data_IF_396484012537
#
_entry.id   IF_396484012537
#
_cell.length_a   1.000
_cell.length_b   1.000
_cell.length_c   1.000
_cell.angle_alpha   90.00
_cell.angle_beta   90.00
_cell.angle_gamma   90.00
#
_symmetry.space_group_name_H-M   'P 1'
#
loop_
_entity.id
_entity.type
_entity.pdbx_description
1 polymer ?
#
# COMPACT_ATOMS: atom_id res chain seq x y z
N UNK A 1 -21.01 44.72 -19.76
CA UNK A 1 -21.20 42.94 -19.90
C UNK A 1 -19.85 42.54 -19.53
N UNK A 2 -19.90 42.11 -18.17
CA UNK A 2 -18.44 41.84 -17.45
C UNK A 2 -18.19 40.41 -17.84
N UNK A 3 -17.38 39.23 -18.63
CA UNK A 3 -17.31 38.24 -18.96
C UNK A 3 -17.01 37.96 -17.44
N UNK A 4 -17.42 37.32 -16.96
CA UNK A 4 -17.23 35.89 -15.98
C UNK A 4 -16.06 34.76 -17.06
N UNK A 5 -15.10 34.60 -17.15
CA UNK A 5 -14.02 34.00 -17.13
C UNK A 5 -13.60 33.30 -15.72
N UNK A 6 -14.42 32.31 -16.00
CA UNK A 6 -14.34 31.00 -15.09
C UNK A 6 -12.53 30.56 -15.27
N UNK A 7 -12.13 31.24 -13.41
CA UNK A 7 -10.84 30.89 -13.40
C UNK A 7 -10.55 29.54 -13.44
N UNK A 8 -10.50 28.56 -14.65
CA UNK A 8 -9.91 26.99 -14.51
C UNK A 8 -8.47 27.07 -14.11
N UNK A 9 -8.44 26.45 -13.18
CA UNK A 9 -7.10 26.39 -12.19
C UNK A 9 -5.92 26.10 -13.02
N UNK A 10 -4.84 26.52 -13.52
CA UNK A 10 -3.66 26.41 -13.85
C UNK A 10 -3.61 24.71 -14.02
N UNK A 11 -3.00 24.23 -14.69
CA UNK A 11 -2.16 22.59 -14.35
C UNK A 11 -1.89 22.36 -13.71
N UNK A 12 -0.97 23.21 -13.34
CA UNK A 12 0.10 23.13 -12.54
C UNK A 12 -0.46 22.94 -11.16
N UNK A 13 -1.61 23.64 -10.52
CA UNK A 13 -2.54 23.50 -9.50
C UNK A 13 -2.86 22.30 -9.05
N UNK A 14 -3.98 21.71 -10.11
CA UNK A 14 -3.98 20.29 -9.86
C UNK A 14 -3.29 19.46 -9.82
N UNK A 15 -1.73 19.52 -10.32
CA UNK A 15 -0.74 18.78 -10.46
C UNK A 15 -0.68 18.41 -8.49
N UNK A 16 -0.32 19.65 -8.32
CA UNK A 16 0.00 19.79 -6.90
C UNK A 16 -1.17 19.62 -6.13
N UNK A 17 -1.97 19.52 -5.99
CA UNK A 17 -3.60 19.18 -5.56
C UNK A 17 -3.51 17.55 -5.76
N UNK A 18 -3.73 16.88 -7.03
CA UNK A 18 -3.33 15.43 -6.86
C UNK A 18 -2.27 14.51 -6.00
N UNK A 19 -0.87 15.33 -6.48
CA UNK A 19 -0.02 14.94 -5.90
C UNK A 19 0.16 14.64 -4.30
N UNK A 20 -0.08 16.13 -3.37
CA UNK A 20 -0.57 16.22 -1.90
C UNK A 20 -1.90 15.05 -1.55
N UNK A 21 -3.19 14.46 -2.33
CA UNK A 21 -3.79 13.87 -1.59
C UNK A 21 -3.62 12.47 -2.36
N UNK A 22 -2.68 12.44 -3.59
CA UNK A 22 -2.18 11.18 -3.80
C UNK A 22 -1.36 10.22 -2.65
N UNK A 23 -0.54 10.98 -2.36
CA UNK A 23 0.41 11.15 -1.56
C UNK A 23 0.38 10.66 -0.11
N UNK A 24 -1.11 11.39 0.33
CA UNK A 24 -1.87 10.79 1.81
C UNK A 24 -2.32 9.97 2.02
N UNK A 25 -2.93 9.06 0.77
CA UNK A 25 -3.71 7.97 0.51
C UNK A 25 -2.76 7.03 0.28
N UNK A 26 -1.98 7.12 -1.23
CA UNK A 26 -0.67 6.07 -1.35
C UNK A 26 0.21 6.05 -0.32
N UNK A 27 0.69 7.13 0.36
CA UNK A 27 1.51 6.86 1.70
C UNK A 27 1.09 5.96 2.33
N UNK A 28 -0.35 6.44 3.34
CA UNK A 28 -0.89 5.72 4.12
C UNK A 28 -0.82 4.28 3.80
N UNK A 29 -1.41 3.90 2.56
CA UNK A 29 -1.18 2.22 2.11
C UNK A 29 0.40 1.80 2.61
N UNK A 30 1.48 2.35 1.60
CA UNK A 30 2.78 2.24 1.83
C UNK A 30 3.09 2.14 3.00
N UNK A 31 3.02 2.99 4.01
CA UNK A 31 3.14 2.25 5.05
C UNK A 31 2.86 0.88 6.06
N UNK A 32 1.35 0.83 5.80
CA UNK A 32 1.09 -0.67 6.08
C UNK A 32 1.71 -2.06 5.20
N UNK A 33 1.96 -1.51 4.04
CA UNK A 33 3.55 -2.38 3.33
C UNK A 33 4.13 -2.42 3.80
N UNK A 34 5.07 -1.23 4.19
CA UNK A 34 6.34 -1.27 4.76
C UNK A 34 6.37 -1.97 6.33
N UNK A 35 5.61 -1.56 6.85
CA UNK A 35 5.41 -2.03 8.67
C UNK A 35 5.17 -3.86 8.32
N UNK A 36 4.61 -4.04 7.38
CA UNK A 36 3.88 -5.57 7.03
C UNK A 36 5.28 -6.19 6.76
N UNK A 37 5.96 -5.73 5.33
CA UNK A 37 7.11 -6.26 4.94
C UNK A 37 8.30 -6.31 6.14
N UNK A 38 8.39 -5.52 7.25
CA UNK A 38 9.35 -5.50 8.01
C UNK A 38 9.20 -6.23 8.90
N UNK A 39 7.53 -7.16 9.36
CA UNK A 39 7.42 -7.85 10.17
C UNK A 39 7.82 -9.01 9.65
N UNK A 40 8.01 -9.90 8.28
CA UNK A 40 8.43 -10.79 7.76
C UNK A 40 9.70 -10.74 7.77
N UNK A 41 10.38 -9.68 7.70
CA UNK A 41 11.52 -9.68 8.00
C UNK A 41 12.47 -9.97 9.05
N UNK A 42 11.72 -9.57 10.33
CA UNK A 42 11.82 -9.62 11.71
C UNK A 42 11.36 -10.92 12.60
N UNK A 43 10.27 -11.37 11.98
CA UNK A 43 9.83 -12.47 12.75
C UNK A 43 10.75 -14.04 12.09
N UNK A 44 10.67 -14.51 12.87
CA UNK A 44 11.35 -16.17 12.55
C UNK A 44 10.21 -16.93 12.23
N UNK A 45 10.60 -17.42 10.65
CA UNK A 45 9.65 -18.28 9.85
C UNK A 45 9.20 -18.98 11.20
N UNK A 46 9.69 -19.86 11.30
CA UNK A 46 9.12 -20.85 13.02
C UNK A 46 7.96 -20.45 13.49
N UNK A 47 7.67 -18.54 13.73
CA UNK A 47 6.55 -18.12 14.19
C UNK A 47 5.90 -18.09 13.68
N UNK A 48 5.44 -18.26 12.42
CA UNK A 48 4.70 -18.04 11.03
C UNK A 48 4.33 -19.35 10.73
N UNK A 49 4.76 -20.74 10.81
CA UNK A 49 4.50 -21.97 10.44
C UNK A 49 3.57 -22.49 11.20
N UNK A 50 2.33 -22.71 10.19
CA UNK A 50 1.35 -23.91 10.32
C UNK A 50 1.68 -24.86 10.91
N UNK A 51 2.50 -25.67 10.08
CA UNK A 51 3.50 -27.02 10.22
C UNK A 51 3.78 -27.93 11.32
N UNK A 52 3.78 -26.46 12.57
CA UNK A 52 4.73 -26.84 13.33
C UNK A 52 4.65 -28.64 14.05
N UNK A 53 3.25 -28.97 14.01
CA UNK A 53 3.04 -29.98 14.97
C UNK A 53 2.57 -31.06 13.61
N UNK A 54 2.45 -30.67 12.04
CA UNK A 54 2.45 -31.76 11.28
C UNK A 54 3.67 -32.77 10.97
N UNK A 55 2.57 -33.85 11.07
CA UNK A 55 3.92 -35.45 10.62
C UNK A 55 3.29 -36.25 8.95
N UNK A 56 4.10 -36.20 8.53
CA UNK A 56 4.12 -36.76 7.27
C UNK A 56 3.24 -38.41 7.39
N UNK A 57 2.38 -38.77 7.27
CA UNK A 57 1.77 -39.96 7.39
C UNK A 57 2.46 -40.68 6.78
N UNK A 58 2.99 -41.78 7.71
CA UNK A 58 3.70 -43.35 6.83
C UNK A 58 2.43 -44.26 6.85
N UNK A 59 2.25 -44.81 5.44
CA UNK A 59 1.67 -45.54 4.43
C UNK A 59 2.22 -46.86 5.35
N UNK A 60 1.35 -47.00 5.75
CA UNK A 60 1.51 -48.62 6.31
C UNK A 60 2.05 -49.54 4.57
N UNK A 61 2.28 -50.64 4.80
CA UNK A 61 2.67 -51.82 3.81
C UNK A 61 0.94 -52.42 3.99
N UNK A 62 0.16 -52.14 2.51
CA UNK A 62 -0.67 -52.71 2.61
C UNK A 62 -0.61 -54.48 2.35
N UNK A 63 -0.84 -55.15 3.41
CA UNK A 63 -1.19 -56.75 3.27
C UNK A 63 -2.42 -57.36 3.22
N UNK A 64 -3.72 -56.68 3.47
CA UNK A 64 -5.19 -56.93 3.33
C UNK A 64 -5.17 -57.57 1.55
N UNK A 65 -5.61 -58.55 1.50
CA UNK A 65 -6.07 -59.18 0.18
C UNK A 65 -7.33 -58.15 -0.23
N UNK A 66 -7.20 -57.82 -1.77
CA UNK A 66 -7.46 -56.94 -2.51
C UNK A 66 -8.78 -57.36 -3.17
N UNK A 67 -10.51 -57.03 -3.33
CA UNK A 67 -11.14 -57.31 -4.13
C UNK A 67 -11.25 -56.98 -5.50
N UNK A 68 -11.29 -57.97 -6.34
CA UNK A 68 -11.34 -57.43 -8.16
C UNK A 68 -11.65 -56.35 -8.55
N UNK A 69 -11.39 -54.99 -9.05
CA UNK A 69 -12.01 -54.05 -9.19
C UNK A 69 -12.66 -53.62 -10.62
N UNK A 70 -12.78 -54.81 -11.18
CA UNK A 70 -13.21 -54.81 -12.87
C UNK A 70 -14.83 -54.45 -12.81
N UNK A 71 -15.43 -54.84 -11.32
CA UNK A 71 -16.87 -54.13 -11.64
C UNK A 71 -16.82 -53.50 -11.57
N UNK A 72 -16.26 -52.55 -10.39
CA UNK A 72 -16.74 -50.96 -10.47
C UNK A 72 -15.71 -50.18 -11.72
N UNK A 73 -14.87 -50.51 -12.25
CA UNK A 73 -14.60 -49.91 -14.08
C UNK A 73 -15.23 -49.63 -14.46
N UNK A 74 -16.20 -51.14 -14.64
CA UNK A 74 -17.19 -51.59 -15.26
C UNK A 74 -18.80 -50.51 -15.15
N UNK A 75 -18.70 -50.57 -13.90
CA UNK A 75 -20.01 -49.35 -13.95
C UNK A 75 -19.97 -47.95 -13.82
N UNK A 76 -18.52 -47.25 -13.66
CA UNK A 76 -17.84 -45.96 -13.77
C UNK A 76 -17.80 -45.56 -15.51
N UNK A 77 -17.39 -46.74 -16.21
CA UNK A 77 -16.96 -46.54 -17.76
C UNK A 77 -17.91 -45.50 -18.53
N UNK A 78 -19.52 -45.86 -18.33
CA UNK A 78 -20.51 -44.45 -18.94
C UNK A 78 -20.24 -43.47 -18.03
N UNK A 79 -19.95 -43.25 -16.94
CA UNK A 79 -19.55 -41.86 -16.64
C UNK A 79 -18.19 -41.14 -16.68
N UNK A 80 -17.73 -41.33 -18.04
CA UNK A 80 -16.01 -40.74 -18.10
C UNK A 80 -14.60 -41.15 -17.51
N UNK A 81 -14.69 -42.69 -16.70
CA UNK A 81 -13.90 -43.52 -16.36
C UNK A 81 -12.44 -42.94 -16.82
N UNK A 82 -11.56 -42.28 -16.02
CA UNK A 82 -10.24 -41.64 -16.13
C UNK A 82 -9.23 -42.88 -15.41
N UNK A 83 -9.13 -43.22 -14.63
CA UNK A 83 -8.45 -44.03 -13.63
C UNK A 83 -8.68 -44.29 -12.19
N UNK A 84 -8.38 -45.47 -11.90
CA UNK A 84 -8.11 -45.87 -10.51
C UNK A 84 -7.17 -45.78 -10.02
N UNK A 85 -6.85 -45.62 -8.73
CA UNK A 85 -5.51 -45.52 -8.18
C UNK A 85 -6.09 -46.48 -6.52
N UNK A 86 -4.73 -47.24 -6.47
CA UNK A 86 -4.73 -47.65 -4.93
C UNK A 86 -4.23 -47.35 -3.93
N UNK A 87 -4.93 -46.49 -2.99
CA UNK A 87 -4.20 -46.03 -1.82
C UNK A 87 -4.55 -46.94 -0.60
N UNK A 88 -4.15 -45.87 1.26
CA UNK A 88 -4.72 -46.70 1.94
C UNK A 88 -5.13 -45.34 3.00
N UNK A 89 -6.34 -46.20 3.69
CA UNK A 89 -6.74 -44.87 4.53
C UNK A 89 -6.75 -45.69 5.90
N UNK A 90 -6.36 -45.38 7.29
CA UNK A 90 -6.05 -45.99 8.49
C UNK A 90 -5.46 -47.56 8.62
N UNK A 91 -4.46 -47.88 7.73
CA UNK A 91 -4.27 -48.89 7.07
C UNK A 91 -5.16 -50.11 6.37
N UNK A 92 -6.29 -49.74 5.73
CA UNK A 92 -6.97 -50.19 5.15
C UNK A 92 -7.31 -49.78 3.77
N UNK A 93 -6.85 -50.57 2.52
CA UNK A 93 -6.81 -50.51 1.47
C UNK A 93 -7.85 -49.58 1.21
N UNK A 94 -7.58 -48.59 -0.53
CA UNK A 94 -8.97 -47.93 -0.75
C UNK A 94 -8.77 -47.71 -1.99
N UNK A 95 -9.62 -47.94 -2.92
CA UNK A 95 -9.62 -47.93 -4.75
C UNK A 95 -10.51 -46.09 -4.86
N UNK A 96 -9.52 -45.47 -5.30
CA UNK A 96 -10.01 -43.81 -5.70
C UNK A 96 -10.10 -44.28 -7.62
N UNK A 97 -11.41 -44.08 -7.35
CA UNK A 97 -11.76 -43.71 -8.90
C UNK A 97 -11.99 -42.61 -9.49
N UNK A 98 -11.06 -41.96 -10.33
CA UNK A 98 -11.26 -40.48 -10.94
C UNK A 98 -12.57 -40.72 -12.20
N UNK A 99 -13.38 -39.99 -12.38
CA UNK A 99 -14.18 -39.44 -13.71
C UNK A 99 -13.84 -38.24 -13.99
N UNK A 100 -14.70 -37.76 -15.28
CA UNK A 100 -14.55 -36.68 -15.68
C UNK A 100 -15.23 -35.91 -15.02
N UNK A 101 -16.16 -35.57 -14.18
CA UNK A 101 -16.85 -34.86 -13.02
C UNK A 101 -16.62 -35.14 -11.79
N UNK A 102 -16.13 -36.45 -11.38
CA UNK A 102 -15.66 -36.27 -9.50
C UNK A 102 -15.03 -37.85 -9.65
N UNK A 103 -14.61 -37.58 -8.02
CA UNK A 103 -14.25 -39.03 -7.48
C UNK A 103 -14.42 -39.90 -6.64
N UNK A 104 -14.77 -40.65 -6.76
CA UNK A 104 -15.17 -41.95 -6.03
C UNK A 104 -13.99 -42.88 -4.99
N UNK A 105 -14.59 -43.14 -3.80
CA UNK A 105 -13.91 -44.31 -3.01
C UNK A 105 -14.78 -45.19 -2.23
N UNK A 106 -13.80 -46.64 -2.39
CA UNK A 106 -14.44 -47.45 -2.35
C UNK A 106 -13.23 -48.38 -1.18
N UNK A 107 -13.62 -49.23 -0.29
CA UNK A 107 -12.90 -49.83 0.67
C UNK A 107 -12.45 -50.78 -0.58
N UNK A 108 -10.89 -51.38 -0.82
CA UNK A 108 -10.64 -52.27 -1.53
C UNK A 108 -10.39 -53.91 -1.54
N UNK A 109 -11.00 -53.96 -0.06
CA UNK A 109 -11.19 -55.67 0.60
C UNK A 109 -12.87 -55.90 0.02
N UNK A 110 -13.76 -55.02 0.62
CA UNK A 110 -15.13 -55.41 0.11
C UNK A 110 -16.07 -54.22 -1.08
N UNK A 111 -15.02 -53.52 -1.60
CA UNK A 111 -15.81 -53.08 -2.89
C UNK A 111 -17.41 -51.80 -2.31
N UNK A 112 -17.33 -51.90 -1.29
CA UNK A 112 -18.07 -51.01 -0.46
C UNK A 112 -17.97 -49.69 -0.59
N UNK A 113 -18.81 -48.66 -1.18
CA UNK A 113 -18.52 -47.30 -0.60
C UNK A 113 -17.73 -47.17 0.36
N UNK A 114 -16.41 -46.11 0.71
CA UNK A 114 -16.01 -45.78 1.66
C UNK A 114 -16.85 -44.56 2.52
N UNK A 115 -17.36 -44.80 3.47
CA UNK A 115 -17.74 -43.50 4.13
C UNK A 115 -16.58 -43.74 6.21
N UNK A 116 -15.98 -42.67 6.25
CA UNK A 116 -15.40 -42.10 7.27
C UNK A 116 -16.39 -41.81 7.99
N UNK A 117 -16.30 -42.64 9.72
CA UNK A 117 -16.92 -42.24 10.74
C UNK A 117 -15.95 -41.13 11.40
N UNK A 118 -17.16 -39.93 11.86
CA UNK A 118 -16.05 -39.03 13.02
C UNK A 118 -15.15 -39.34 14.09
N UNK A 119 -15.14 -40.77 14.74
CA UNK A 119 -13.87 -41.37 15.27
C UNK A 119 -12.52 -42.16 14.28
N UNK A 120 -13.06 -42.50 13.12
CA UNK A 120 -12.02 -42.48 11.93
C UNK A 120 -11.08 -41.44 11.95
N UNK A 121 -11.87 -40.13 11.35
CA UNK A 121 -11.27 -38.83 10.61
C UNK A 121 -10.85 -38.39 11.90
N UNK A 122 -10.99 -38.36 13.49
CA UNK A 122 -10.22 -37.99 14.88
C UNK A 122 -8.62 -38.85 14.47
N UNK A 123 -8.95 -40.34 14.25
CA UNK A 123 -7.84 -41.39 14.11
C UNK A 123 -6.72 -40.61 13.19
N UNK A 124 -7.33 -40.63 11.70
CA UNK A 124 -6.22 -39.61 10.72
C UNK A 124 -6.09 -38.17 10.88
N UNK A 125 -6.73 -37.37 11.66
CA UNK A 125 -5.94 -36.33 12.33
C UNK A 125 -4.93 -36.53 13.40
N UNK A 126 -5.13 -37.91 14.10
CA UNK A 126 -4.15 -38.00 15.18
C UNK A 126 -2.98 -38.76 14.71
N UNK A 127 -2.94 -39.34 13.98
CA UNK A 127 -1.69 -39.81 13.09
C UNK A 127 -0.90 -38.78 12.44
N UNK A 128 -1.76 -37.90 12.03
CA UNK A 128 -0.91 -36.80 11.41
C UNK A 128 -0.59 -35.50 12.46
N UNK A 129 -0.62 -35.68 13.50
CA UNK A 129 -0.04 -34.67 14.33
C UNK A 129 0.66 -34.99 15.73
N UNK A 130 1.98 -34.30 15.85
CA UNK A 130 2.75 -35.03 16.90
C UNK A 130 2.66 -33.93 18.13
N UNK A 131 1.85 -32.79 17.89
CA UNK A 131 1.45 -32.07 19.26
C UNK A 131 1.44 -32.50 20.74
N UNK A 132 1.19 -32.14 21.80
CA UNK A 132 0.74 -32.56 23.19
C UNK A 132 -1.01 -32.19 23.24
N UNK A 133 -1.75 -31.32 21.78
CA UNK A 133 -3.38 -31.17 22.72
C UNK A 133 -4.41 -32.47 22.53
N UNK A 134 -4.99 -32.26 23.21
CA UNK A 134 -6.17 -33.31 23.01
C UNK A 134 -7.06 -33.02 22.04
N UNK A 135 -7.41 -34.14 20.81
CA UNK A 135 -8.27 -33.72 19.77
C UNK A 135 -9.84 -33.48 20.52
N UNK A 136 -10.60 -32.13 19.84
CA UNK A 136 -12.26 -32.19 19.90
C UNK A 136 -12.19 -32.86 18.90
N UNK A 137 -14.05 -32.84 19.00
CA UNK A 137 -15.09 -33.07 18.16
C UNK A 137 -14.91 -32.75 16.73
N UNK A 138 -15.08 -33.60 15.85
CA UNK A 138 -15.13 -32.98 14.35
C UNK A 138 -16.29 -32.32 14.02
N UNK A 139 -16.20 -31.35 13.52
CA UNK A 139 -16.99 -30.24 12.90
C UNK A 139 -17.05 -30.07 11.72
N UNK A 140 -17.76 -29.04 10.42
CA UNK A 140 -17.97 -28.20 9.76
C UNK A 140 -16.87 -26.75 9.92
N UNK A 141 -16.37 -26.47 9.22
CA UNK A 141 -15.58 -25.33 9.36
C UNK A 141 -16.24 -24.20 9.41
N UNK A 142 -16.30 -22.98 10.28
CA UNK A 142 -17.10 -21.88 10.74
C UNK A 142 -16.62 -20.84 9.87
N UNK A 143 -15.48 -20.80 8.65
CA UNK A 143 -15.53 -19.96 7.90
C UNK A 143 -15.07 -20.44 6.42
N UNK A 144 -14.81 -19.88 5.53
CA UNK A 144 -14.75 -20.27 4.06
C UNK A 144 -13.37 -20.74 4.55
N UNK A 145 -12.96 -21.97 3.71
CA UNK A 145 -11.94 -22.16 3.47
C UNK A 145 -11.55 -22.85 1.92
N UNK A 146 -10.30 -22.21 1.58
CA UNK A 146 -9.45 -22.48 -0.12
C UNK A 146 -9.00 -23.63 0.09
N UNK A 147 -9.59 -24.48 0.60
CA UNK A 147 -8.85 -25.94 0.49
C UNK A 147 -9.62 -26.79 -0.81
N UNK A 148 -8.91 -27.17 -2.22
CA UNK A 148 -9.18 -28.42 -2.63
C UNK A 148 -9.42 -29.57 -1.80
N UNK A 149 -10.58 -29.81 -2.15
CA UNK A 149 -11.30 -30.80 -1.40
C UNK A 149 -12.32 -31.92 -2.76
N UNK A 150 -12.60 -33.07 -2.44
CA UNK A 150 -13.44 -33.85 -3.71
C UNK A 150 -14.47 -33.99 -2.60
N UNK A 151 -15.00 -34.18 -1.26
CA UNK A 151 -16.05 -34.09 -0.83
C UNK A 151 -15.97 -33.09 0.22
N UNK A 152 -17.12 -33.15 1.41
CA UNK A 152 -16.61 -32.45 2.62
C UNK A 152 -15.86 -32.19 3.39
N UNK A 153 -15.22 -30.43 3.41
CA UNK A 153 -14.19 -30.15 4.69
C UNK A 153 -14.55 -30.18 6.10
N UNK A 154 -14.02 -31.46 6.99
CA UNK A 154 -14.48 -31.20 8.11
C UNK A 154 -13.21 -30.59 9.02
N UNK A 155 -13.41 -30.06 10.49
CA UNK A 155 -12.41 -29.13 11.27
C UNK A 155 -12.23 -30.10 12.42
N UNK A 156 -11.16 -30.26 13.08
CA UNK A 156 -10.92 -31.18 14.07
C UNK A 156 -9.84 -30.28 14.87
N UNK A 157 -10.32 -29.57 16.15
CA UNK A 157 -9.53 -28.61 16.60
C UNK A 157 -8.39 -29.40 17.90
N UNK A 158 -7.46 -29.02 18.58
CA UNK A 158 -6.92 -29.79 19.62
C UNK A 158 -6.53 -28.53 20.63
N UNK A 159 -6.20 -28.97 21.74
CA UNK A 159 -6.17 -28.00 22.94
C UNK A 159 -4.48 -27.92 23.33
N UNK A 160 -3.94 -27.96 22.22
CA UNK A 160 -2.15 -27.22 22.42
C UNK A 160 -2.67 -25.72 22.61
N UNK A 161 -1.09 -25.47 22.90
CA UNK A 161 -0.68 -24.06 22.73
C UNK A 161 -1.38 -22.97 21.30
N UNK A 162 -0.81 -23.84 20.62
CA UNK A 162 -1.12 -22.62 19.09
C UNK A 162 -2.56 -23.04 18.61
N UNK A 163 -2.96 -23.83 19.59
CA UNK A 163 -4.61 -23.77 18.99
C UNK A 163 -4.75 -24.63 17.63
N UNK A 164 -4.05 -25.34 17.53
CA UNK A 164 -3.59 -26.24 15.92
C UNK A 164 -5.37 -26.94 15.45
N UNK A 165 -5.54 -26.70 14.44
CA UNK A 165 -7.09 -26.77 13.28
C UNK A 165 -6.38 -27.80 12.47
N UNK A 166 -6.83 -29.00 11.95
CA UNK A 166 -6.35 -29.95 11.60
C UNK A 166 -7.59 -30.24 10.24
N UNK A 167 -7.66 -29.67 8.99
CA UNK A 167 -8.58 -29.76 8.24
C UNK A 167 -8.49 -31.12 7.34
N UNK A 168 -9.51 -31.90 6.99
CA UNK A 168 -9.67 -32.97 6.81
C UNK A 168 -10.80 -33.19 5.26
N UNK A 169 -10.42 -33.68 4.36
CA UNK A 169 -11.82 -34.37 3.15
C UNK A 169 -12.07 -35.42 3.58
N UNK A 170 -13.56 -35.26 4.09
CA UNK A 170 -14.40 -36.40 4.94
C UNK A 170 -14.62 -37.89 3.72
N UNK A 171 -14.73 -37.60 2.41
CA UNK A 171 -14.67 -38.33 1.45
C UNK A 171 -13.56 -39.38 1.26
N UNK A 172 -12.34 -38.94 0.98
CA UNK A 172 -11.32 -39.47 0.49
C UNK A 172 -10.29 -39.81 1.75
N UNK A 173 -10.43 -39.20 3.02
CA UNK A 173 -9.54 -39.30 4.48
C UNK A 173 -8.38 -38.54 4.24
N UNK A 174 -8.17 -37.52 3.24
CA UNK A 174 -6.96 -36.89 3.05
C UNK A 174 -6.33 -35.59 4.01
N UNK A 175 -5.75 -35.33 4.90
CA UNK A 175 -5.84 -33.88 5.99
C UNK A 175 -5.02 -33.21 4.41
N UNK A 176 -5.87 -32.08 4.60
CA UNK A 176 -5.53 -30.89 3.97
C UNK A 176 -4.54 -30.03 3.84
N UNK A 177 -4.66 -29.50 5.31
CA UNK A 177 -3.64 -28.67 5.60
C UNK A 177 -3.82 -28.77 7.68
N UNK A 178 -3.18 -28.32 8.30
CA UNK A 178 -2.97 -28.03 9.79
C UNK A 178 -2.58 -26.52 9.49
N UNK A 179 -3.59 -25.43 10.40
CA UNK A 179 -3.74 -23.59 10.65
C UNK A 179 -3.68 -23.81 11.81
N UNK A 180 -2.91 -22.80 12.96
CA UNK A 180 -2.78 -22.44 14.32
C UNK A 180 -2.42 -20.91 14.11
N UNK A 181 -2.57 -20.31 15.64
CA UNK A 181 -2.18 -19.10 15.48
C UNK A 181 -1.09 -18.41 15.46
N UNK A 182 -0.19 -18.92 14.53
CA UNK A 182 0.75 -18.82 13.77
C UNK A 182 0.95 -18.03 12.57
N UNK A 183 0.33 -19.39 12.04
CA UNK A 183 -0.14 -19.25 10.76
C UNK A 183 -1.65 -18.15 10.42
N UNK A 184 -2.38 -18.11 11.52
CA UNK A 184 -3.23 -16.85 11.72
C UNK A 184 -2.40 -15.89 11.73
N UNK A 185 -1.44 -15.04 11.68
CA UNK A 185 -0.50 -14.13 12.03
C UNK A 185 0.06 -13.79 10.77
N UNK A 186 0.50 -15.29 9.98
CA UNK A 186 0.73 -15.32 8.39
C UNK A 186 0.04 -14.66 7.55
N UNK A 187 -1.00 -15.20 7.46
CA UNK A 187 -2.41 -14.82 6.65
C UNK A 187 -2.84 -13.06 7.11
N UNK A 188 -2.65 -12.66 8.07
CA UNK A 188 -3.16 -11.69 8.66
C UNK A 188 -1.89 -10.75 7.92
N UNK A 189 -0.60 -10.75 8.30
CA UNK A 189 0.53 -9.81 7.69
C UNK A 189 0.77 -10.05 6.30
N UNK A 190 0.03 -11.08 5.46
CA UNK A 190 -0.19 -11.80 3.83
C UNK A 190 -0.97 -10.57 3.45
N UNK A 191 -2.45 -10.67 4.13
CA UNK A 191 -3.53 -9.84 3.80
C UNK A 191 -3.15 -8.13 4.05
N UNK A 192 -2.92 -7.93 4.78
CA UNK A 192 -2.57 -6.56 4.59
C UNK A 192 -1.07 -5.99 3.89
N UNK A 193 -0.40 -7.08 3.34
CA UNK A 193 0.58 -6.76 2.71
C UNK A 193 0.28 -6.32 0.94
N UNK A 194 -0.17 -7.09 0.97
CA UNK A 194 -1.02 -7.54 -0.61
C UNK A 194 -2.59 -6.75 -0.56
N UNK A 195 -3.04 -6.54 0.11
CA UNK A 195 -3.94 -5.82 0.27
C UNK A 195 -5.70 -6.65 -0.24
N UNK A 196 -5.60 -7.81 0.06
CA UNK A 196 -5.98 -8.84 -0.14
C UNK A 196 -7.07 -9.31 0.76
N UNK A 197 -7.88 -7.90 1.07
CA UNK A 197 -8.84 -8.13 2.48
C UNK A 197 -10.14 -8.91 2.41
N UNK A 198 -10.47 -9.72 0.96
CA UNK A 198 -11.58 -10.67 0.31
C UNK A 198 -10.58 -11.59 -0.50
N UNK A 199 -10.28 -12.55 0.44
CA UNK A 199 -9.71 -13.91 -0.40
C UNK A 199 -10.49 -14.69 -0.88
N UNK A 200 -10.43 -14.60 -1.87
CA UNK A 200 -11.50 -15.78 -2.52
C UNK A 200 -10.55 -17.20 -3.16
N UNK A 201 -10.76 -17.95 -2.22
CA UNK A 201 -10.15 -19.21 -2.32
C UNK A 201 -7.96 -19.67 -2.02
N UNK A 202 -7.84 -17.92 -1.89
CA UNK A 202 -6.18 -17.77 -1.41
C UNK A 202 -6.30 -16.65 -1.59
N UNK A 203 -4.93 -16.31 -1.84
CA UNK A 203 -3.85 -14.64 -1.98
C UNK A 203 -4.23 -14.99 -3.46
N UNK A 204 -4.93 -13.64 -3.75
CA UNK A 204 -5.11 -13.04 -5.23
C UNK A 204 -4.61 -11.83 -5.47
N UNK A 205 -3.27 -11.95 -5.99
CA UNK A 205 -2.71 -10.52 -6.70
C UNK A 205 -3.36 -9.40 -7.37
N UNK A 206 -4.08 -10.13 -8.46
CA UNK A 206 -5.08 -9.02 -9.24
C UNK A 206 -6.15 -8.74 -8.74
N UNK A 207 -7.06 -7.72 -8.08
CA UNK A 207 -7.82 -7.19 -7.74
C UNK A 207 -7.87 -5.84 -8.52
N UNK A 208 -9.61 -5.32 -8.29
CA UNK A 208 -9.40 -3.85 -8.70
C UNK A 208 -8.66 -3.32 -7.11
N UNK A 209 -8.73 -3.70 -6.13
CA UNK A 209 -7.98 -2.70 -5.48
C UNK A 209 -6.85 -2.04 -5.31
N UNK A 210 -5.70 -3.03 -5.73
CA UNK A 210 -4.55 -3.52 -6.08
C UNK A 210 -4.16 -2.57 -7.53
N UNK A 211 -4.85 -2.80 -8.49
CA UNK A 211 -5.00 -1.95 -9.59
C UNK A 211 -5.20 -0.16 -9.46
N UNK A 212 -6.53 0.23 -8.38
CA UNK A 212 -6.25 1.43 -8.39
C UNK A 212 -5.55 1.95 -7.66
N UNK A 213 -4.42 1.08 -6.74
CA UNK A 213 -4.12 1.68 -5.70
C UNK A 213 -2.43 2.06 -6.80
N UNK A 214 -1.80 1.07 -7.16
CA UNK A 214 -1.09 0.44 -8.59
C UNK A 214 -0.97 2.45 -9.45
N UNK A 215 -2.22 2.50 -9.81
CA UNK A 215 -2.67 3.39 -10.73
C UNK A 215 -2.23 4.72 -10.20
N UNK A 216 -3.04 5.03 -8.69
CA UNK A 216 -2.80 5.73 -7.83
C UNK A 216 -1.09 5.89 -7.52
N UNK A 217 -0.40 5.52 -7.46
CA UNK A 217 1.25 5.34 -7.07
C UNK A 217 1.73 5.53 -8.26
N UNK A 218 1.51 5.52 -9.56
CA UNK A 218 1.91 5.77 -10.77
C UNK A 218 1.56 7.22 -10.97
N UNK A 219 0.53 7.70 -10.75
CA UNK A 219 0.03 8.91 -10.83
C UNK A 219 0.83 9.79 -9.75
N UNK A 220 0.82 9.08 -8.79
CA UNK A 220 1.52 9.87 -7.67
C UNK A 220 3.36 10.27 -7.82
N UNK A 221 3.93 9.08 -8.66
CA UNK A 221 5.01 9.05 -9.08
C UNK A 221 5.46 10.22 -10.07
N UNK A 222 4.37 9.93 -11.01
CA UNK A 222 4.75 11.20 -12.25
C UNK A 222 3.76 12.54 -11.93
N UNK A 223 3.19 13.16 -10.98
CA UNK A 223 2.86 14.30 -10.05
C UNK A 223 4.53 14.50 -9.44
N UNK A 224 4.94 13.99 -9.00
CA UNK A 224 6.31 14.15 -7.69
C UNK A 224 6.86 14.71 -9.43
N UNK A 225 7.36 13.98 -10.09
CA UNK A 225 8.42 14.46 -11.30
C UNK A 225 7.87 15.65 -12.37
N UNK A 226 6.54 15.91 -12.61
CA UNK A 226 6.15 16.73 -12.83
C UNK A 226 6.27 18.20 -11.72
N UNK A 227 6.47 17.93 -10.63
CA UNK A 227 6.61 18.64 -9.37
C UNK A 227 8.10 19.28 -9.62
N UNK A 228 8.99 18.19 -9.24
CA UNK A 228 10.41 18.66 -9.84
C UNK A 228 11.04 19.42 -10.70
N UNK A 229 10.47 18.86 -11.74
CA UNK A 229 10.48 19.43 -13.10
C UNK A 229 10.41 20.62 -13.09
N UNK A 230 9.09 21.20 -12.88
CA UNK A 230 8.41 22.70 -12.55
C UNK A 230 9.40 23.70 -11.74
N UNK A 231 9.73 23.01 -10.89
CA UNK A 231 10.83 23.84 -10.01
C UNK A 231 11.97 24.11 -10.27
N UNK A 232 12.28 23.21 -11.33
CA UNK A 232 13.74 23.19 -12.19
C UNK A 232 13.86 23.92 -12.96
N UNK A 233 12.70 23.99 -13.68
CA UNK A 233 12.51 25.60 -14.52
C UNK A 233 12.38 26.55 -14.22
N UNK A 234 12.05 26.60 -12.94
CA UNK A 234 11.87 28.38 -12.17
C UNK A 234 13.26 28.12 -11.47
N UNK A 235 14.21 27.52 -11.54
CA UNK A 235 15.63 28.16 -10.45
C UNK A 235 15.48 27.23 -9.50
N UNK A 236 14.31 27.00 -8.86
CA UNK A 236 14.60 26.89 -7.12
C UNK A 236 14.71 25.51 -6.83
N UNK A 237 15.45 24.58 -7.27
CA UNK A 237 16.47 23.78 -7.55
C UNK A 237 17.47 23.87 -8.30
N UNK A 238 18.94 23.94 -7.53
CA UNK A 238 20.10 23.66 -8.35
C UNK A 238 20.54 22.14 -8.25
N UNK A 239 21.26 21.59 -8.54
CA UNK A 239 22.04 20.79 -9.32
C UNK A 239 23.14 21.67 -8.76
N UNK A 240 24.43 20.99 -8.04
CA UNK A 240 25.53 21.39 -6.96
C UNK A 240 26.52 21.19 -8.19
N UNK A 241 26.37 20.90 -9.42
CA UNK A 241 27.74 21.04 -10.33
C UNK A 241 27.55 21.96 -11.44
N UNK A 242 26.69 22.67 -11.66
CA UNK A 242 26.53 23.77 -12.80
C UNK A 242 26.38 25.44 -12.44
N UNK A 243 27.37 25.92 -12.69
CA UNK A 243 28.12 26.78 -12.41
C UNK A 243 27.64 28.23 -11.82
N UNK A 244 27.83 28.89 -11.01
CA UNK A 244 27.72 30.25 -10.66
C UNK A 244 26.83 31.34 -11.91
N UNK A 245 25.65 31.59 -11.68
CA UNK A 245 24.98 32.65 -12.30
C UNK A 245 25.53 33.73 -12.01
N UNK A 246 26.24 34.93 -12.84
CA UNK A 246 26.40 36.27 -12.91
C UNK A 246 25.47 37.23 -13.05
N UNK A 247 25.11 37.76 -11.34
CA UNK A 247 24.35 38.42 -10.84
C UNK A 247 23.67 39.98 -11.72
N UNK A 248 22.83 39.94 -12.37
CA UNK A 248 21.95 41.07 -13.47
C UNK A 248 21.04 41.90 -12.48
N UNK A 249 21.44 42.44 -11.61
CA UNK A 249 20.23 43.82 -10.74
C UNK A 249 20.33 43.36 -9.59
N UNK A 250 19.69 44.32 -8.87
CA UNK A 250 19.74 45.00 -7.57
C UNK A 250 17.97 44.68 -7.32
N UNK A 251 17.64 44.44 -5.64
CA UNK A 251 16.28 44.39 -5.55
C UNK A 251 16.11 45.19 -4.47
N UNK A 252 15.56 46.36 -4.46
CA UNK A 252 15.39 47.59 -3.19
C UNK A 252 14.20 47.26 -2.11
N UNK A 253 14.66 46.52 -1.23
CA UNK A 253 13.40 46.46 -0.07
C UNK A 253 13.10 47.86 0.67
N UNK A 254 11.42 48.21 0.92
CA UNK A 254 11.11 49.20 1.70
C UNK A 254 10.36 48.96 2.77
N UNK A 255 10.28 49.82 3.55
CA UNK A 255 9.02 49.38 5.09
C UNK A 255 7.81 50.07 4.35
N UNK A 256 7.14 49.63 5.15
CA UNK A 256 5.23 49.93 4.98
C UNK A 256 5.72 52.14 4.89
N UNK A 257 6.65 52.18 5.39
CA UNK A 257 6.66 54.14 5.44
C UNK A 257 7.32 54.33 4.57
N UNK A 258 7.85 53.70 3.61
CA UNK A 258 8.96 54.15 2.00
C UNK A 258 10.29 54.29 2.59
N UNK A 259 10.57 53.85 4.15
CA UNK A 259 11.95 53.60 4.20
C UNK A 259 12.60 52.53 3.35
N UNK A 260 14.51 53.15 2.84
CA UNK A 260 14.60 51.39 2.36
C UNK A 260 15.30 50.79 3.20
N UNK A 261 15.03 49.73 3.76
CA UNK A 261 15.35 48.66 4.36
C UNK A 261 16.99 47.65 4.05
N UNK A 262 17.00 47.28 2.72
CA UNK A 262 18.14 46.68 2.18
C UNK A 262 17.77 47.11 1.01
N UNK A 263 19.10 46.70 0.06
CA UNK A 263 19.85 46.33 -0.91
C UNK A 263 20.08 44.98 -1.51
N UNK A 264 19.43 44.19 -2.31
CA UNK A 264 19.47 42.68 -2.23
C UNK A 264 20.11 42.15 -3.17
N UNK A 265 20.87 41.28 -3.73
CA UNK A 265 21.30 40.97 -5.19
C UNK A 265 20.44 39.99 -5.99
N UNK A 266 19.98 40.02 -7.03
CA UNK A 266 19.44 39.11 -7.93
C UNK A 266 20.30 38.22 -8.43
N UNK A 267 19.03 37.03 -7.42
CA UNK A 267 19.43 35.30 -7.90
C UNK A 267 18.56 35.17 -8.79
N UNK A 268 19.05 33.52 -9.70
CA UNK A 268 17.85 33.21 -10.34
C UNK A 268 16.86 32.32 -9.60
N UNK A 269 15.97 31.82 -10.27
CA UNK A 269 14.59 31.76 -9.40
C UNK A 269 13.77 33.10 -9.11
N UNK A 270 12.95 32.75 -7.92
CA UNK A 270 12.07 33.86 -7.80
C UNK A 270 12.47 34.88 -6.98
N UNK A 271 11.64 35.66 -6.60
CA UNK A 271 11.99 36.91 -6.17
C UNK A 271 11.89 36.05 -4.29
N UNK A 272 11.30 35.74 -4.17
CA UNK A 272 11.30 34.90 -2.79
C UNK A 272 12.80 34.26 -2.60
N UNK A 273 13.21 33.63 -3.31
CA UNK A 273 14.55 32.75 -3.50
C UNK A 273 15.87 34.15 -3.32
N UNK A 274 15.55 35.12 -4.01
CA UNK A 274 16.61 36.32 -4.30
C UNK A 274 16.83 37.10 -2.61
N UNK A 275 15.15 37.13 -2.56
CA UNK A 275 14.94 37.43 -1.18
C UNK A 275 15.82 36.82 0.17
N UNK A 276 15.54 35.72 0.23
CA UNK A 276 15.91 35.15 1.36
C UNK A 276 17.29 34.24 1.42
N UNK A 277 17.91 34.93 0.24
CA UNK A 277 19.25 34.05 0.00
C UNK A 277 20.20 34.47 1.27
N UNK A 278 21.14 33.77 1.39
CA UNK A 278 21.85 33.68 2.43
C UNK A 278 21.53 33.91 4.04
N UNK A 279 19.99 34.88 3.52
CA UNK A 279 19.45 34.66 5.40
C UNK A 279 18.04 34.65 5.12
N UNK A 280 17.02 33.97 5.85
CA UNK A 280 15.71 34.23 6.05
C UNK A 280 14.55 35.64 5.89
N UNK A 281 14.49 36.11 5.13
CA UNK A 281 14.28 37.68 5.48
C UNK A 281 12.00 37.40 5.36
N UNK A 282 11.66 37.14 4.45
CA UNK A 282 10.36 36.52 4.26
C UNK A 282 10.02 34.95 4.72
N UNK A 283 9.17 34.80 5.85
CA UNK A 283 8.81 33.41 6.09
C UNK A 283 7.71 33.05 5.31
N UNK A 284 8.08 31.67 4.48
CA UNK A 284 6.98 30.88 3.54
C UNK A 284 6.71 29.46 4.85
N UNK A 285 5.48 29.06 4.52
CA UNK A 285 5.00 27.72 5.43
C UNK A 285 4.87 26.97 3.78
N UNK A 286 5.18 27.05 2.97
CA UNK A 286 5.03 26.57 1.21
C UNK A 286 6.27 25.84 0.89
N UNK A 287 7.38 26.87 1.37
CA UNK A 287 8.70 26.57 0.33
C UNK A 287 8.46 27.04 -0.91
N UNK A 288 7.84 27.84 -1.15
CA UNK A 288 7.42 28.70 -2.00
C UNK A 288 6.79 28.51 -3.35
N UNK A 289 5.92 27.43 -2.88
CA UNK A 289 4.71 26.81 -4.04
C UNK A 289 3.33 27.35 -4.23
N UNK A 290 3.24 28.96 -3.40
CA UNK A 290 2.65 29.95 -3.60
C UNK A 290 1.06 29.60 -3.29
N UNK A 291 1.21 28.99 -1.82
CA UNK A 291 -0.28 28.37 -1.47
C UNK A 291 -0.51 28.27 0.12
N UNK A 292 0.38 29.32 0.35
CA UNK A 292 -0.11 29.89 1.99
C UNK A 292 0.19 31.53 2.15
N UNK A 293 0.15 32.17 1.01
CA UNK A 293 0.03 33.53 1.07
C UNK A 293 1.04 34.47 2.20
N UNK A 294 1.69 33.75 2.48
CA UNK A 294 2.98 34.74 3.78
C UNK A 294 3.71 35.33 2.73
N UNK A 295 4.48 35.27 1.78
CA UNK A 295 5.64 35.89 0.75
C UNK A 295 5.18 37.05 0.07
N UNK A 296 3.97 37.91 0.59
CA UNK A 296 3.33 38.91 -0.08
C UNK A 296 4.14 40.15 -0.41
N UNK A 297 4.32 40.97 -1.39
CA UNK A 297 4.79 41.67 -1.06
C UNK A 297 4.40 42.96 -2.35
N UNK A 298 4.38 44.39 -2.00
CA UNK A 298 3.64 45.21 -2.72
C UNK A 298 5.13 45.79 -3.94
N UNK A 299 4.58 45.71 -4.87
CA UNK A 299 5.31 46.69 -6.05
C UNK A 299 5.26 47.66 -5.64
N UNK A 300 6.69 48.89 -5.47
CA UNK A 300 6.17 50.03 -5.04
C UNK A 300 5.92 50.76 -6.84
N UNK A 301 6.33 50.50 -7.94
CA UNK A 301 6.20 50.57 -9.35
C UNK A 301 6.06 49.73 -9.76
N UNK A 302 5.69 49.20 -11.09
CA UNK A 302 5.45 48.78 -12.04
C UNK A 302 5.30 47.42 -11.85
N UNK A 303 4.07 47.17 -10.78
CA UNK A 303 3.61 45.66 -11.16
C UNK A 303 3.17 44.48 -11.90
N UNK A 304 3.64 43.52 -11.77
CA UNK A 304 3.37 42.36 -12.99
C UNK A 304 2.12 42.11 -12.77
N UNK A 305 1.52 41.46 -14.02
CA UNK A 305 -0.05 41.20 -13.39
C UNK A 305 -0.17 40.02 -12.61
N UNK A 306 -1.36 39.75 -12.37
CA UNK A 306 -1.56 38.95 -11.26
C UNK A 306 -1.58 37.56 -11.75
N UNK A 307 -1.13 36.57 -11.31
CA UNK A 307 -1.25 35.33 -11.63
C UNK A 307 -2.04 34.39 -11.14
N UNK A 308 -2.74 33.20 -10.94
CA UNK A 308 -3.44 32.15 -10.66
C UNK A 308 -3.16 32.00 -9.11
N UNK A 309 -2.16 32.38 -8.98
CA UNK A 309 -1.67 31.97 -7.32
C UNK A 309 -1.65 33.26 -6.53
N UNK A 310 -1.30 34.37 -6.77
CA UNK A 310 -1.88 36.11 -6.95
C UNK A 310 -3.84 36.01 -6.51
N UNK A 311 -4.48 35.76 -7.46
CA UNK A 311 -5.95 35.12 -7.54
C UNK A 311 -6.49 34.39 -6.24
N UNK A 312 -5.85 33.66 -6.04
CA UNK A 312 -6.12 32.95 -4.94
C UNK A 312 -5.96 32.79 -3.61
N UNK A 313 -5.27 33.91 -3.07
CA UNK A 313 -4.49 34.14 -1.79
C UNK A 313 -4.53 35.58 -1.70
N UNK A 314 -4.49 36.37 -2.52
CA UNK A 314 -4.92 38.17 -2.01
C UNK A 314 -5.81 38.17 -2.54
N UNK A 315 -6.51 39.23 -1.16
CA UNK A 315 -7.56 40.36 -1.74
C UNK A 315 -7.56 41.01 -2.92
N UNK A 316 -8.48 41.58 -3.35
CA UNK A 316 -8.63 42.43 -4.37
C UNK A 316 -8.36 43.47 -4.58
N UNK A 317 -8.30 43.67 -3.23
CA UNK A 317 -7.56 45.18 -2.73
C UNK A 317 -5.94 45.27 -2.44
N UNK A 318 -5.81 44.20 -2.07
CA UNK A 318 -4.21 43.70 -2.48
C UNK A 318 -3.23 43.33 -3.71
N UNK A 319 -4.30 43.35 -4.31
CA UNK A 319 -3.82 42.89 -5.93
C UNK A 319 -4.24 44.12 -6.68
N UNK A 320 -4.85 44.98 -6.33
CA UNK A 320 -4.96 46.34 -6.91
C UNK A 320 -3.65 47.45 -5.96
N UNK A 321 -3.84 47.04 -5.25
CA UNK A 321 -2.54 47.71 -4.66
C UNK A 321 -1.13 47.37 -5.11
N UNK A 322 -1.14 46.43 -5.69
CA UNK A 322 0.38 45.54 -6.37
C UNK A 322 0.74 45.00 -5.42
N UNK A 323 0.20 44.29 -4.97
CA UNK A 323 0.53 42.98 -4.34
C UNK A 323 0.45 41.88 -5.02
N UNK A 324 1.66 41.18 -4.61
CA UNK A 324 2.11 39.93 -5.52
C UNK A 324 3.06 38.49 -4.52
N UNK A 325 2.49 37.65 -4.55
CA UNK A 325 3.11 36.54 -3.91
C UNK A 325 4.48 36.39 -4.25
N UNK A 326 6.11 37.13 -3.99
CA UNK A 326 6.88 37.30 -4.34
C UNK A 326 7.74 35.41 -4.62
N UNK A 327 7.04 34.32 -4.18
CA UNK A 327 7.74 32.81 -4.40
C UNK A 327 7.22 32.84 -5.74
N UNK A 328 6.19 33.59 -6.72
CA UNK A 328 5.38 33.61 -7.68
C UNK A 328 5.92 34.07 -9.21
N UNK A 329 6.69 34.88 -9.06
CA UNK A 329 7.20 35.91 -9.78
C UNK A 329 8.73 35.72 -9.83
N UNK A 330 9.30 35.84 -10.54
CA UNK A 330 10.73 35.73 -11.45
C UNK A 330 11.44 36.97 -10.92
N UNK A 331 12.94 36.36 -10.46
CA UNK A 331 13.64 37.86 -9.67
C UNK A 331 13.86 38.26 -11.00
N UNK A 332 13.89 39.49 -10.71
CA UNK A 332 13.65 41.01 -11.56
C UNK A 332 14.32 42.28 -10.96
N UNK A 333 14.95 43.31 -11.66
CA UNK A 333 15.23 44.83 -10.73
C UNK A 333 13.98 45.48 -10.61
N UNK A 334 14.10 45.20 -9.24
CA UNK A 334 12.57 46.32 -8.50
C UNK A 334 12.96 46.86 -7.49
N UNK A 335 11.50 47.89 -7.22
CA UNK A 335 11.36 48.57 -6.06
C UNK A 335 9.94 47.38 -5.12
N UNK A 336 10.17 46.86 -3.94
CA UNK A 336 9.23 46.09 -3.10
C UNK A 336 9.28 46.95 -1.89
N UNK A 337 7.79 46.70 -1.07
CA UNK A 337 7.80 47.09 -0.04
C UNK A 337 6.81 46.01 0.77
N UNK A 338 7.34 45.73 1.98
CA UNK A 338 6.60 44.88 2.83
C UNK A 338 5.25 45.45 3.30
N UNK A 339 4.20 44.53 3.10
CA UNK A 339 2.74 44.89 3.47
C UNK A 339 2.43 44.48 4.57
N UNK A 340 3.14 43.74 5.79
CA UNK A 340 2.67 43.71 6.56
C UNK A 340 3.62 43.90 8.09
N UNK A 341 3.46 44.71 9.08
CA UNK A 341 3.70 44.86 10.18
C UNK A 341 4.65 43.57 10.57
N UNK A 342 3.98 42.37 10.60
CA UNK A 342 4.54 41.13 10.88
C UNK A 342 5.50 41.31 10.61
N UNK A 343 5.86 41.13 8.89
CA UNK A 343 6.85 40.65 7.88
C UNK A 343 8.58 41.93 8.24
N UNK A 344 7.76 43.11 8.74
CA UNK A 344 9.41 44.11 9.23
C UNK A 344 9.58 44.22 10.60
N UNK A 345 8.86 43.44 11.70
CA UNK A 345 9.23 43.05 12.69
C UNK A 345 10.18 41.46 12.36
N UNK A 346 9.88 41.01 11.65
CA UNK A 346 10.26 39.17 11.29
C UNK A 346 12.27 39.73 10.65
N UNK A 347 11.64 40.60 9.74
CA UNK A 347 13.22 41.31 9.38
C UNK A 347 14.26 41.83 10.04
N UNK A 348 13.63 42.46 10.81
CA UNK A 348 14.01 43.54 12.11
C UNK A 348 14.81 42.36 13.31
N UNK A 349 14.13 41.02 13.36
CA UNK A 349 14.79 40.41 14.15
C UNK A 349 16.03 39.69 13.65
N UNK A 350 15.54 38.96 11.82
CA UNK A 350 16.64 38.23 11.99
C UNK A 350 17.85 39.42 11.46
N UNK A 351 17.87 40.19 11.29
CA UNK A 351 18.96 41.04 10.83
C UNK A 351 19.56 41.09 12.51
N UNK A 352 19.12 41.56 13.59
CA UNK A 352 19.85 41.59 14.50
C UNK A 352 20.24 40.48 15.33
N UNK A 353 20.10 38.90 14.57
CA UNK A 353 20.52 37.54 15.08
C UNK A 353 21.81 37.55 14.00
N UNK A 354 22.51 38.54 13.42
CA UNK A 354 23.88 38.28 12.87
C UNK A 354 24.86 39.25 13.44
N UNK A 355 24.55 40.47 13.96
CA UNK A 355 25.50 41.23 14.98
C UNK A 355 25.83 40.53 16.50
N UNK A 356 25.44 39.09 16.69
CA UNK A 356 26.03 39.12 17.67
C UNK A 356 26.72 37.40 17.15
#
# INVERSE_FOLDING_TARGET
MMSSAANNPSWWRVTQTLHKWLGLIVGLQFLIWLATGLAFNLIDEQKLDADVYRMSDTSAAITTPLANPDTLIAQYQSQGFIQLKLSSVLNRPVYAISTRTQSYWFWADSLEPMRLTPEQLTQIAQASYSGSGMMNTVRAPTNPIAFTAQGPIVQIDTSDALGTRIYLDSASGRVLAHQNRQSDLKDLLFMLHFMDYVPENGINFNHALIQIISLGALLLGMSGVLTLGHKFSQGQLRLPRFKAFTSQGKIHLYSEQAELLSELTIHPGTLLHSLNQGQERLRTSCGGGGRCGLCKLRFVEHAPAPNDYDLDKLSILELESGVRLSCQHPAQSCKLALVTKTQHRFLLNSTNRQTI
#
